data_IF_238085811429
#
_entry.id   IF_238085811429
#
_cell.length_a   1.000
_cell.length_b   1.000
_cell.length_c   1.000
_cell.angle_alpha   90.00
_cell.angle_beta   90.00
_cell.angle_gamma   90.00
#
_symmetry.space_group_name_H-M   'P 1'
#
loop_
_entity.id
_entity.type
_entity.pdbx_description
1 polymer ?
#
# COMPACT_ATOMS: atom_id res chain seq x y z
N UNK A 1 29.74 32.71 38.20
CA UNK A 1 29.98 31.56 38.15
C UNK A 1 28.85 30.89 37.63
N UNK A 2 28.56 29.65 36.54
CA UNK A 2 29.23 30.17 35.62
C UNK A 2 27.97 29.56 34.36
N UNK A 3 27.45 30.48 33.39
CA UNK A 3 26.71 29.85 32.07
C UNK A 3 27.29 28.58 31.49
N UNK A 4 26.99 27.77 31.09
CA UNK A 4 27.58 26.63 30.25
C UNK A 4 26.56 26.13 28.89
N UNK A 5 26.78 26.32 28.07
CA UNK A 5 25.97 25.62 27.02
C UNK A 5 26.98 26.48 25.66
N UNK A 6 27.17 26.15 24.06
CA UNK A 6 26.26 24.39 24.41
C UNK A 6 27.71 23.64 23.31
N UNK A 7 27.41 21.79 23.19
CA UNK A 7 28.23 21.22 22.67
C UNK A 7 27.86 21.26 21.48
N UNK A 8 28.59 21.39 20.37
CA UNK A 8 28.15 20.93 19.16
C UNK A 8 28.49 19.98 18.39
N UNK A 9 27.20 19.01 18.12
CA UNK A 9 27.57 17.68 17.60
C UNK A 9 28.21 17.93 15.59
N UNK A 10 29.28 17.72 15.76
CA UNK A 10 29.84 17.66 14.29
C UNK A 10 29.17 16.14 13.72
N UNK A 11 28.78 16.07 12.78
CA UNK A 11 28.43 15.22 12.02
C UNK A 11 29.41 14.26 11.28
N UNK A 12 30.11 13.30 11.09
CA UNK A 12 30.89 12.45 10.31
C UNK A 12 30.54 12.70 9.04
N UNK A 13 32.05 12.64 8.61
CA UNK A 13 31.74 12.91 6.70
C UNK A 13 31.53 11.54 6.16
N UNK A 14 30.70 11.66 5.02
CA UNK A 14 30.61 10.03 4.66
C UNK A 14 30.79 10.52 3.34
N UNK A 15 32.12 9.74 3.01
CA UNK A 15 33.03 9.93 1.22
C UNK A 15 31.57 8.95 0.47
N UNK A 16 31.14 9.27 -0.53
CA UNK A 16 30.71 8.50 -1.40
C UNK A 16 32.03 7.86 -2.60
N UNK A 17 32.28 7.04 -2.21
CA UNK A 17 32.68 6.24 -3.88
C UNK A 17 31.94 5.16 -4.30
N UNK A 18 31.50 5.67 -5.56
CA UNK A 18 31.15 4.96 -6.57
C UNK A 18 31.90 4.28 -7.50
N UNK A 19 32.31 2.85 -7.40
CA UNK A 19 32.81 2.25 -8.67
C UNK A 19 31.61 1.87 -9.77
N UNK A 20 31.62 2.22 -11.01
CA UNK A 20 30.82 1.69 -11.94
C UNK A 20 30.47 0.05 -12.82
N UNK A 21 29.45 -0.31 -13.31
CA UNK A 21 29.67 -1.71 -13.86
C UNK A 21 29.70 -1.77 -14.84
N UNK A 22 30.48 -2.94 -14.96
CA UNK A 22 29.94 -3.99 -15.93
C UNK A 22 29.37 -5.36 -16.05
N UNK A 23 28.75 -5.93 -16.63
CA UNK A 23 28.57 -7.07 -17.20
C UNK A 23 28.66 -8.74 -17.56
N UNK A 24 28.40 -9.46 -16.70
CA UNK A 24 27.64 -10.38 -17.32
C UNK A 24 28.99 -11.52 -17.56
N UNK A 25 28.81 -13.17 -16.72
CA UNK A 25 29.12 -14.22 -17.57
C UNK A 25 28.39 -15.28 -17.02
N UNK A 26 27.85 -16.38 -17.76
CA UNK A 26 27.72 -17.89 -16.91
C UNK A 26 27.75 -18.98 -17.58
N UNK A 27 28.37 -19.62 -17.18
CA UNK A 27 27.93 -21.04 -17.21
C UNK A 27 29.37 -21.76 -15.38
N UNK A 28 28.43 -23.20 -15.12
CA UNK A 28 27.52 -24.35 -15.23
C UNK A 28 26.91 -24.86 -13.87
N UNK A 29 27.19 -26.29 -14.04
CA UNK A 29 26.44 -26.77 -12.92
C UNK A 29 27.44 -28.08 -13.27
N UNK A 30 27.68 -29.79 -12.11
CA UNK A 30 26.87 -29.54 -11.08
C UNK A 30 27.48 -30.37 -9.78
N UNK A 31 26.75 -30.80 -9.11
CA UNK A 31 26.99 -31.90 -7.89
C UNK A 31 26.15 -31.75 -7.16
N UNK A 32 25.40 -33.20 -7.06
CA UNK A 32 24.59 -33.28 -6.30
C UNK A 32 24.61 -33.96 -4.55
N UNK A 33 23.82 -34.84 -3.65
CA UNK A 33 22.15 -34.14 -3.60
C UNK A 33 22.69 -33.89 -1.76
N UNK A 34 21.94 -33.26 -1.31
CA UNK A 34 21.53 -33.33 0.31
C UNK A 34 20.45 -33.86 0.64
N UNK A 35 19.97 -34.92 1.51
CA UNK A 35 18.43 -35.53 2.04
C UNK A 35 18.56 -34.15 2.97
N UNK A 36 17.10 -34.41 3.19
CA UNK A 36 16.51 -34.19 5.01
C UNK A 36 16.34 -32.84 5.16
N UNK A 37 15.45 -32.30 5.24
CA UNK A 37 14.35 -31.66 6.24
C UNK A 37 12.94 -31.64 5.77
N UNK A 38 12.35 -31.29 7.00
CA UNK A 38 11.27 -32.00 7.21
C UNK A 38 10.21 -31.34 6.11
N UNK A 39 8.92 -32.32 5.76
CA UNK A 39 7.50 -31.61 5.38
C UNK A 39 6.83 -30.59 6.51
N UNK A 40 6.69 -29.88 5.70
CA UNK A 40 5.42 -28.91 6.66
C UNK A 40 4.50 -29.43 6.20
N UNK A 41 3.17 -29.49 7.23
CA UNK A 41 2.16 -29.88 6.69
C UNK A 41 0.87 -29.17 6.43
N UNK A 42 0.27 -29.73 5.16
CA UNK A 42 -0.99 -29.22 4.71
C UNK A 42 -1.54 -28.48 5.86
N UNK A 43 -1.68 -27.39 5.97
CA UNK A 43 -2.61 -26.61 6.78
C UNK A 43 -3.97 -26.84 6.22
N UNK A 44 -4.72 -28.03 6.45
CA UNK A 44 -6.36 -27.81 6.20
C UNK A 44 -7.49 -26.75 6.77
N UNK A 45 -7.52 -25.74 5.59
CA UNK A 45 -8.13 -24.67 5.93
C UNK A 45 -9.54 -25.20 6.19
N UNK A 46 -10.20 -24.88 7.38
CA UNK A 46 -11.59 -25.31 7.98
C UNK A 46 -12.47 -24.93 7.14
N UNK A 47 -13.64 -25.27 6.59
CA UNK A 47 -14.40 -24.90 5.52
C UNK A 47 -15.56 -24.01 6.97
N UNK A 48 -16.00 -23.11 5.93
CA UNK A 48 -16.47 -22.38 6.94
C UNK A 48 -18.07 -22.85 7.79
N UNK A 49 -18.17 -22.66 9.02
CA UNK A 49 -18.92 -23.24 9.86
C UNK A 49 -20.41 -22.19 9.74
N UNK A 50 -21.25 -22.22 9.59
CA UNK A 50 -22.41 -21.20 9.85
C UNK A 50 -22.52 -20.97 10.47
N UNK A 51 -21.76 -20.17 11.11
CA UNK A 51 -21.99 -19.17 12.82
C UNK A 51 -22.53 -18.14 12.11
N UNK A 52 -23.14 -17.04 13.15
CA UNK A 52 -23.74 -15.90 13.30
C UNK A 52 -22.08 -14.90 13.39
N UNK A 53 -22.31 -13.68 11.88
CA UNK A 53 -21.05 -13.14 11.64
C UNK A 53 -20.53 -11.83 13.12
N UNK A 54 -19.41 -12.08 13.96
CA UNK A 54 -19.22 -11.71 14.90
C UNK A 54 -19.47 -10.14 14.83
N UNK A 55 -19.81 -9.99 16.05
CA UNK A 55 -20.77 -8.27 15.83
C UNK A 55 -19.17 -7.70 16.28
N UNK A 56 -19.29 -6.64 15.33
CA UNK A 56 -18.01 -5.82 15.10
C UNK A 56 -18.44 -4.27 16.02
N UNK A 57 -17.43 -3.98 16.59
CA UNK A 57 -17.20 -2.32 16.90
C UNK A 57 -16.15 -1.85 16.84
N UNK A 58 -16.79 -0.47 16.11
CA UNK A 58 -15.48 0.19 15.99
C UNK A 58 -14.47 1.05 18.16
N UNK A 59 -13.51 0.94 17.48
CA UNK A 59 -12.82 1.55 18.39
C UNK A 59 -11.88 2.40 18.33
N UNK A 60 -11.23 2.21 17.18
CA UNK A 60 -10.86 4.05 16.97
C UNK A 60 -9.58 3.98 15.45
N UNK A 61 -9.11 5.37 15.60
CA UNK A 61 -8.59 5.35 14.01
C UNK A 61 -6.66 5.18 14.86
N UNK A 62 -5.68 4.71 14.01
CA UNK A 62 -4.63 4.80 14.35
C UNK A 62 -3.51 5.79 12.31
N UNK A 63 -2.80 6.46 13.30
CA UNK A 63 -1.63 6.86 12.65
C UNK A 63 -2.51 7.56 11.39
N UNK A 64 -3.84 7.89 11.49
CA UNK A 64 -4.77 8.58 10.12
C UNK A 64 -4.66 7.70 8.89
N UNK A 65 -4.67 6.32 9.02
CA UNK A 65 -4.73 5.51 8.12
C UNK A 65 -5.46 4.23 8.05
N UNK A 66 -5.13 3.65 9.44
CA UNK A 66 -6.05 2.04 10.11
C UNK A 66 -6.98 2.87 11.14
N UNK A 67 -8.37 1.69 10.45
CA UNK A 67 -9.72 2.22 11.34
C UNK A 67 -9.27 0.72 12.35
N UNK A 68 -9.58 1.01 13.95
CA UNK A 68 -9.36 -0.32 14.46
C UNK A 68 -10.90 -0.71 14.86
N UNK A 69 -11.25 -1.86 14.55
CA UNK A 69 -11.87 -2.59 15.21
C UNK A 69 -12.44 -3.86 16.21
N UNK A 70 -12.85 -4.34 16.79
CA UNK A 70 -12.80 -5.25 17.70
C UNK A 70 -13.86 -6.35 17.19
N UNK A 71 -13.53 -7.38 16.23
CA UNK A 71 -14.80 -8.35 16.13
C UNK A 71 -14.67 -9.85 16.93
N UNK A 72 -16.09 -9.58 17.95
CA UNK A 72 -15.91 -10.80 18.63
C UNK A 72 -14.24 -10.73 19.94
N UNK A 73 -13.56 -11.81 20.03
CA UNK A 73 -12.62 -11.95 20.82
C UNK A 73 -11.47 -11.27 20.05
N UNK A 74 -11.42 -10.68 18.94
CA UNK A 74 -9.95 -10.54 18.02
C UNK A 74 -10.14 -8.13 17.28
N UNK A 75 -9.20 -8.53 17.26
CA UNK A 75 -8.71 -7.03 16.66
C UNK A 75 -8.65 -6.92 15.18
N UNK A 76 -9.27 -6.48 14.88
CA UNK A 76 -9.07 -6.22 13.14
C UNK A 76 -8.82 -4.59 12.88
N UNK A 77 -7.58 -4.53 11.92
CA UNK A 77 -7.15 -3.40 11.21
C UNK A 77 -8.12 -3.02 9.87
N UNK A 78 -8.44 -2.06 9.48
CA UNK A 78 -8.43 -1.93 8.35
C UNK A 78 -7.60 -0.57 7.48
N UNK A 79 -7.11 -0.93 6.45
CA UNK A 79 -6.51 0.18 5.88
C UNK A 79 -7.55 0.98 4.71
N UNK A 80 -7.71 2.25 5.57
CA UNK A 80 -9.02 3.59 5.17
C UNK A 80 -8.71 3.22 3.62
N UNK A 81 -7.46 3.68 3.29
CA UNK A 81 -7.66 3.55 1.58
C UNK A 81 -7.89 2.78 1.08
N UNK A 82 -7.58 1.54 0.85
CA UNK A 82 -7.92 0.43 0.40
C UNK A 82 -9.06 -0.35 0.41
N UNK A 83 -9.83 0.42 1.55
CA UNK A 83 -11.24 0.08 2.31
C UNK A 83 -12.06 0.76 1.12
N UNK A 84 -11.22 2.39 0.91
CA UNK A 84 -12.30 3.09 0.21
C UNK A 84 -12.25 3.10 -1.20
N UNK A 85 -11.53 2.69 -1.45
CA UNK A 85 -11.22 2.58 -3.11
C UNK A 85 -11.72 1.45 -3.42
N UNK A 86 -11.77 -0.01 -2.87
CA UNK A 86 -12.01 -1.01 -3.25
C UNK A 86 -13.84 -0.85 -3.03
N UNK A 87 -14.63 -0.33 -2.00
CA UNK A 87 -15.82 0.34 -2.29
C UNK A 87 -16.19 1.32 -3.43
N UNK A 88 -15.38 2.36 -3.77
CA UNK A 88 -15.33 3.30 -4.84
C UNK A 88 -15.42 2.12 -6.15
N UNK A 89 -14.39 1.44 -6.63
CA UNK A 89 -14.16 0.63 -7.66
C UNK A 89 -15.67 -0.26 -7.66
N UNK A 90 -15.96 -1.01 -6.51
CA UNK A 90 -17.44 -1.97 -6.75
C UNK A 90 -18.66 -1.00 -7.24
N UNK A 91 -18.51 -0.08 -6.40
CA UNK A 91 -20.19 1.19 -6.61
C UNK A 91 -19.92 1.37 -8.62
N UNK A 92 -18.35 2.09 -8.93
CA UNK A 92 -18.40 2.42 -10.33
C UNK A 92 -18.87 0.83 -11.04
N UNK A 93 -18.17 0.21 -10.84
CA UNK A 93 -18.23 -1.18 -11.85
C UNK A 93 -19.52 -1.73 -12.01
N UNK A 94 -20.53 -1.42 -10.98
CA UNK A 94 -21.93 -1.66 -10.81
C UNK A 94 -22.90 -0.81 -11.42
N UNK A 95 -22.41 0.37 -11.52
CA UNK A 95 -22.70 1.58 -12.31
C UNK A 95 -22.23 1.72 -13.78
N UNK A 96 -21.41 0.28 -14.76
CA UNK A 96 -21.60 0.09 -15.78
C UNK A 96 -21.02 1.36 -16.71
N UNK A 97 -19.99 2.83 -16.04
CA UNK A 97 -19.63 3.39 -16.78
C UNK A 97 -20.50 4.23 -16.74
N UNK A 98 -21.96 4.33 -16.24
CA UNK A 98 -22.52 5.89 -16.13
C UNK A 98 -22.05 6.46 -14.88
N UNK A 99 -21.34 7.18 -15.31
CA UNK A 99 -20.33 8.07 -14.21
C UNK A 99 -21.47 9.50 -14.10
N UNK A 100 -22.37 9.16 -12.35
CA UNK A 100 -22.77 10.53 -11.45
C UNK A 100 -21.85 11.75 -12.57
N UNK A 101 -22.47 12.66 -12.97
CA UNK A 101 -21.64 14.03 -13.35
C UNK A 101 -22.30 15.09 -12.22
N UNK A 102 -21.42 16.16 -11.30
CA UNK A 102 -22.19 17.31 -10.97
C UNK A 102 -21.58 18.21 -11.27
N UNK A 103 -22.94 19.19 -11.87
CA UNK A 103 -22.29 20.94 -12.77
C UNK A 103 -21.98 21.60 -10.93
N UNK A 104 -20.39 21.91 -11.12
CA UNK A 104 -19.77 22.80 -9.88
C UNK A 104 -20.75 23.88 -10.03
N UNK A 105 -20.44 24.74 -8.92
CA UNK A 105 -21.41 26.16 -8.83
C UNK A 105 -20.68 27.25 -9.32
N UNK A 106 -19.35 27.18 -9.69
CA UNK A 106 -17.70 27.81 -10.53
C UNK A 106 -17.41 26.78 -10.96
N UNK A 107 -17.12 27.29 -12.39
CA UNK A 107 -16.03 26.37 -12.74
C UNK A 107 -14.88 26.42 -12.52
N UNK A 108 -13.99 25.56 -12.58
CA UNK A 108 -12.74 25.75 -12.23
C UNK A 108 -11.44 25.52 -13.26
N UNK A 109 -11.20 26.65 -13.57
CA UNK A 109 -9.96 26.63 -15.00
C UNK A 109 -8.66 25.68 -14.30
N UNK A 110 -8.50 24.61 -15.16
CA UNK A 110 -7.47 23.82 -15.27
C UNK A 110 -6.24 24.35 -16.17
N UNK A 111 -5.05 24.27 -15.82
CA UNK A 111 -3.55 24.65 -17.08
C UNK A 111 -3.52 23.30 -17.55
N UNK A 112 -3.58 22.87 -18.78
CA UNK A 112 -3.17 21.41 -19.16
C UNK A 112 -1.49 21.22 -19.96
N UNK A 113 -1.06 20.65 -19.81
CA UNK A 113 0.02 20.19 -20.71
C UNK A 113 -0.28 19.89 -22.30
N UNK A 114 0.61 20.32 -23.29
CA UNK A 114 0.33 19.62 -24.57
C UNK A 114 -0.27 18.28 -24.81
N UNK A 115 -0.16 17.41 -24.13
CA UNK A 115 -0.31 15.73 -24.00
C UNK A 115 -1.66 15.89 -23.58
N UNK A 116 -2.05 16.43 -22.51
CA UNK A 116 -3.30 16.38 -21.80
C UNK A 116 -4.23 16.76 -22.66
N UNK A 117 -4.14 18.17 -23.11
CA UNK A 117 -5.40 18.94 -23.99
C UNK A 117 -5.21 17.94 -25.19
N UNK A 118 -4.15 17.04 -25.88
CA UNK A 118 -4.63 16.38 -26.97
C UNK A 118 -5.32 15.74 -26.61
N UNK A 119 -5.18 14.74 -25.59
CA UNK A 119 -6.20 13.88 -25.33
C UNK A 119 -7.65 14.23 -25.09
N UNK A 120 -7.44 15.57 -24.57
CA UNK A 120 -9.23 15.48 -24.03
C UNK A 120 -9.85 15.99 -25.23
N UNK A 121 -9.16 16.33 -26.62
CA UNK A 121 -9.69 16.63 -27.81
C UNK A 121 -9.98 15.43 -28.49
N UNK A 122 -9.30 14.13 -28.88
CA UNK A 122 -9.49 13.20 -29.27
C UNK A 122 -10.68 12.65 -28.19
N UNK A 123 -10.70 12.36 -27.25
CA UNK A 123 -11.79 12.25 -26.50
C UNK A 123 -13.88 12.15 -26.06
N UNK A 124 -13.83 13.15 -27.17
CA UNK A 124 -14.77 13.87 -27.03
C UNK A 124 -15.84 13.26 -28.03
#
# INVERSE_FOLDING_TARGET
LSFSRPGTLVPPDIERDEPDAPEAEAPARPSAPRDAAPAQGAQASPAPAAGTEPEEKFVGEAFGTYIIVQRGDSLVFYDKHAVHERLLYEKLKKQGGASFSQMLLEPVTVTLSKEEYSAVLESR
#
